data_IF_657150453024
#
_entry.id   IF_657150453024
#
_cell.length_a   1.000
_cell.length_b   1.000
_cell.length_c   1.000
_cell.angle_alpha   90.00
_cell.angle_beta   90.00
_cell.angle_gamma   90.00
#
_symmetry.space_group_name_H-M   'P 1'
#
loop_
_entity.id
_entity.type
_entity.pdbx_description
1 polymer ?
#
# COMPACT_ATOMS: atom_id res chain seq x y z
N UNK A 1 -22.63 21.19 8.87
CA UNK A 1 -22.31 19.83 9.38
C UNK A 1 -22.67 20.01 11.00
N UNK A 2 -23.67 18.73 11.14
CA UNK A 2 -24.04 18.96 12.54
C UNK A 2 -23.28 18.84 13.43
N UNK A 3 -23.11 18.47 15.03
CA UNK A 3 -22.37 18.09 15.75
C UNK A 3 -22.05 16.90 16.12
N UNK A 4 -22.73 15.85 15.53
CA UNK A 4 -22.91 14.63 15.52
C UNK A 4 -22.37 13.82 14.26
N UNK A 5 -22.86 14.61 13.36
CA UNK A 5 -22.33 14.34 11.93
C UNK A 5 -20.29 14.36 12.10
N UNK A 6 -20.55 15.64 12.56
CA UNK A 6 -18.73 15.72 12.66
C UNK A 6 -17.76 14.99 14.19
N UNK A 7 -18.64 14.14 14.91
CA UNK A 7 -18.37 13.14 15.83
C UNK A 7 -17.91 12.01 15.21
N UNK A 8 -19.00 11.25 14.33
CA UNK A 8 -19.03 10.17 13.90
C UNK A 8 -18.34 10.34 12.79
N UNK A 9 -17.89 11.64 11.98
CA UNK A 9 -16.43 11.01 10.77
C UNK A 9 -15.39 11.21 11.33
N UNK A 10 -15.02 12.11 12.38
CA UNK A 10 -14.16 12.28 12.97
C UNK A 10 -13.44 10.82 13.89
N UNK A 11 -14.52 9.86 14.45
CA UNK A 11 -14.20 9.04 15.23
C UNK A 11 -14.31 7.18 14.19
N UNK A 12 -14.46 7.74 12.98
CA UNK A 12 -14.08 6.64 11.84
C UNK A 12 -13.09 6.77 11.39
N UNK A 13 -12.93 8.21 11.19
CA UNK A 13 -11.21 8.02 10.68
C UNK A 13 -10.31 8.07 11.51
N UNK A 14 -10.51 8.10 12.93
CA UNK A 14 -9.57 7.73 14.01
C UNK A 14 -8.95 6.05 14.12
N UNK A 15 -10.79 5.51 13.59
CA UNK A 15 -10.81 3.79 13.82
C UNK A 15 -9.97 3.53 12.85
N UNK A 16 -10.31 4.12 11.56
CA UNK A 16 -9.58 3.81 10.32
C UNK A 16 -7.88 3.90 10.42
N UNK A 17 -7.21 4.72 11.14
CA UNK A 17 -5.87 5.49 11.07
C UNK A 17 -5.56 3.88 11.87
N UNK A 18 -6.50 3.74 13.26
CA UNK A 18 -5.67 2.74 13.77
C UNK A 18 -5.73 1.43 13.16
N UNK A 19 -6.84 1.28 12.21
CA UNK A 19 -7.02 0.00 11.64
C UNK A 19 -5.53 -0.11 10.46
N UNK A 20 -5.20 0.72 10.43
CA UNK A 20 -4.13 1.11 9.31
C UNK A 20 -2.24 0.73 10.17
N UNK A 21 -2.46 1.10 10.74
CA UNK A 21 -1.56 1.00 12.10
C UNK A 21 -1.42 -0.54 12.72
N UNK A 22 -2.62 -1.25 12.72
CA UNK A 22 -2.85 -2.48 13.07
C UNK A 22 -2.16 -3.11 12.23
N UNK A 23 -2.95 -2.80 10.86
CA UNK A 23 -2.45 -4.51 9.60
C UNK A 23 -1.02 -3.84 9.37
N UNK A 24 -0.38 -2.86 9.65
CA UNK A 24 1.03 -2.79 9.14
C UNK A 24 1.87 -3.63 10.49
N UNK A 25 1.33 -3.06 11.56
CA UNK A 25 2.52 -3.89 12.22
C UNK A 25 2.44 -5.41 12.38
N UNK A 26 0.99 -5.81 11.94
CA UNK A 26 0.65 -7.55 11.85
C UNK A 26 1.27 -8.14 10.59
N UNK A 27 1.51 -7.38 9.37
CA UNK A 27 2.24 -7.47 8.34
C UNK A 27 4.12 -7.84 8.90
N UNK A 28 4.51 -6.54 9.28
CA UNK A 28 6.06 -6.34 9.92
C UNK A 28 6.30 -7.32 10.56
N UNK A 29 5.65 -7.21 11.88
CA UNK A 29 5.76 -8.63 12.90
C UNK A 29 5.39 -10.12 12.36
N UNK A 30 5.33 -10.24 11.03
CA UNK A 30 5.49 -11.93 10.09
C UNK A 30 7.06 -11.68 9.68
N UNK A 31 7.14 -11.16 10.01
CA UNK A 31 8.73 -10.71 8.99
C UNK A 31 10.07 -10.83 10.05
N UNK A 32 9.76 -10.53 11.28
CA UNK A 32 10.28 -10.83 12.52
C UNK A 32 10.96 -12.06 13.39
N UNK A 33 10.07 -13.11 12.48
CA UNK A 33 10.52 -14.49 12.47
C UNK A 33 11.79 -14.82 12.46
N UNK A 34 13.27 -13.98 12.62
CA UNK A 34 14.46 -14.54 12.21
C UNK A 34 14.75 -16.17 11.86
N UNK A 35 14.46 -16.56 11.04
CA UNK A 35 15.08 -18.20 10.82
C UNK A 35 16.25 -18.27 11.56
N UNK A 36 16.75 -18.91 12.59
CA UNK A 36 17.98 -19.11 13.10
C UNK A 36 18.78 -19.53 12.06
N UNK A 37 19.90 -18.83 11.47
CA UNK A 37 21.06 -18.97 10.63
C UNK A 37 20.59 -18.10 9.03
N UNK A 38 19.74 -16.80 9.62
CA UNK A 38 19.62 -15.61 9.08
C UNK A 38 20.91 -14.52 9.81
N UNK A 39 21.52 -14.65 10.73
CA UNK A 39 22.58 -13.63 10.91
C UNK A 39 23.91 -13.71 10.41
N UNK A 40 24.11 -12.23 9.94
CA UNK A 40 25.23 -12.16 8.86
C UNK A 40 26.70 -12.78 10.25
N UNK A 41 27.36 -13.41 9.36
CA UNK A 41 28.38 -13.73 9.71
C UNK A 41 29.56 -12.29 10.43
N UNK A 42 29.79 -12.61 11.61
CA UNK A 42 30.08 -11.41 11.77
C UNK A 42 31.96 -11.34 12.42
N UNK A 43 32.23 -12.54 11.98
CA UNK A 43 33.80 -12.48 12.27
C UNK A 43 34.24 -12.44 13.42
N UNK A 44 33.52 -12.11 14.54
CA UNK A 44 34.31 -12.30 16.05
C UNK A 44 33.09 -11.09 16.82
N UNK A 45 32.91 -10.05 15.39
CA UNK A 45 32.49 -8.58 16.27
C UNK A 45 31.40 -8.89 16.88
N UNK A 46 31.12 -7.86 18.05
CA UNK A 46 30.12 -7.43 18.72
C UNK A 46 28.68 -7.10 18.16
N UNK A 47 27.58 -8.13 18.61
CA UNK A 47 26.67 -7.63 17.79
C UNK A 47 25.70 -6.26 18.60
N UNK A 48 26.46 -5.44 19.21
CA UNK A 48 26.18 -4.26 19.83
C UNK A 48 26.83 -3.33 18.76
N UNK A 49 27.98 -3.09 18.13
CA UNK A 49 28.62 -2.32 16.96
C UNK A 49 28.05 -2.73 15.72
N UNK A 50 27.29 -4.06 15.40
CA UNK A 50 26.93 -4.32 14.04
C UNK A 50 25.63 -3.82 14.35
N UNK A 51 24.55 -4.08 15.31
CA UNK A 51 23.62 -3.08 15.08
C UNK A 51 23.52 -1.77 14.85
N UNK A 52 24.01 -0.92 15.41
CA UNK A 52 24.50 0.39 14.86
C UNK A 52 24.38 0.33 13.53
N UNK A 53 25.40 -0.13 12.56
CA UNK A 53 25.26 -0.04 11.30
C UNK A 53 24.54 -0.63 10.43
N UNK A 54 23.74 -1.70 10.80
CA UNK A 54 21.87 -1.96 10.32
C UNK A 54 21.30 -0.79 11.18
N UNK A 55 21.40 0.80 11.50
CA UNK A 55 20.23 1.83 11.29
C UNK A 55 20.12 1.70 9.72
N UNK A 56 19.04 0.71 9.04
CA UNK A 56 17.98 1.26 8.29
C UNK A 56 18.21 2.55 8.03
N UNK A 57 18.82 3.04 7.26
CA UNK A 57 18.80 4.67 7.10
C UNK A 57 16.80 4.76 6.94
N UNK A 58 16.21 5.64 6.97
CA UNK A 58 14.72 6.45 6.71
C UNK A 58 15.07 5.93 5.12
N UNK A 59 15.99 6.33 4.18
CA UNK A 59 15.84 6.01 2.69
C UNK A 59 15.93 5.13 2.28
N UNK A 60 16.05 4.15 3.01
CA UNK A 60 16.35 2.58 2.45
C UNK A 60 14.96 1.89 3.02
N UNK A 61 14.56 2.41 4.01
CA UNK A 61 12.89 1.76 4.29
C UNK A 61 11.83 2.16 3.43
N UNK A 62 11.96 3.36 2.93
CA UNK A 62 11.31 4.54 2.05
C UNK A 62 11.38 3.78 0.36
N UNK A 63 12.69 3.67 0.14
CA UNK A 63 13.11 2.85 -1.23
C UNK A 63 12.40 1.42 -1.27
N UNK A 64 12.95 0.96 -0.21
CA UNK A 64 12.16 -0.70 -0.02
C UNK A 64 10.88 -0.87 0.20
N UNK A 65 10.24 -0.06 0.92
CA UNK A 65 8.62 -0.32 1.00
C UNK A 65 8.03 0.21 -0.79
N UNK A 66 8.61 1.20 -1.16
CA UNK A 66 8.01 1.92 -2.21
C UNK A 66 8.29 1.13 -3.12
N UNK A 67 9.67 0.75 -3.36
CA UNK A 67 9.97 -1.08 -4.67
C UNK A 67 9.18 -1.87 -4.44
N UNK A 68 9.25 -2.20 -3.11
CA UNK A 68 7.92 -4.09 -2.96
C UNK A 68 6.77 -3.40 -3.55
N UNK A 69 6.17 -2.18 -2.87
CA UNK A 69 4.83 -2.14 -3.84
C UNK A 69 4.73 -1.53 -5.07
N UNK A 70 5.39 -0.64 -5.41
CA UNK A 70 5.07 -0.46 -6.98
C UNK A 70 5.69 -0.98 -7.81
N UNK A 71 6.72 -1.91 -7.75
CA UNK A 71 6.74 -2.63 -8.48
C UNK A 71 5.75 -3.74 -8.74
N UNK A 72 5.70 -4.63 -7.59
CA UNK A 72 4.37 -5.66 -7.96
C UNK A 72 3.13 -4.82 -8.76
N UNK A 73 2.70 -3.37 -8.44
CA UNK A 73 1.37 -2.51 -9.01
C UNK A 73 1.94 -2.27 -10.40
N UNK A 74 3.48 -2.42 -10.84
CA UNK A 74 3.85 -2.03 -12.09
C UNK A 74 3.39 -3.24 -12.87
N UNK A 75 4.11 -4.49 -12.81
CA UNK A 75 3.82 -5.71 -12.92
C UNK A 75 2.83 -6.25 -13.11
N UNK A 76 1.18 -5.89 -12.63
CA UNK A 76 0.21 -6.13 -12.37
C UNK A 76 -0.31 -5.61 -13.58
N UNK A 77 0.10 -3.67 -14.12
CA UNK A 77 -0.31 -2.79 -14.46
C UNK A 77 -0.01 -3.33 -16.14
N UNK A 78 0.96 -3.42 -15.97
CA UNK A 78 1.89 -3.89 -17.31
C UNK A 78 1.25 -4.97 -18.02
N UNK A 79 1.35 -5.88 -17.50
CA UNK A 79 0.69 -7.78 -17.38
C UNK A 79 -0.85 -7.72 -17.91
N UNK A 80 -1.38 -7.21 -17.37
CA UNK A 80 -3.19 -7.48 -16.68
C UNK A 80 -3.75 -6.14 -17.59
N UNK A 81 -3.18 -5.19 -17.23
CA UNK A 81 -4.02 -3.65 -18.33
C UNK A 81 -3.52 -3.06 -19.83
N UNK A 82 -2.16 -3.36 -19.75
CA UNK A 82 -1.53 -3.19 -20.94
C UNK A 82 -1.54 -4.65 -21.68
N UNK A 83 -1.84 -5.31 -21.96
CA UNK A 83 -1.59 -6.60 -22.46
C UNK A 83 -1.01 -6.47 -24.17
N UNK A 84 -1.47 -5.67 -24.81
CA UNK A 84 -0.88 -5.17 -26.05
C UNK A 84 -2.15 -6.02 -26.97
N UNK A 85 -3.16 -6.42 -26.57
CA UNK A 85 -4.21 -7.13 -27.57
C UNK A 85 -5.75 -6.15 -27.07
N UNK A 86 -5.77 -5.79 -28.33
CA UNK A 86 -6.67 -4.54 -29.23
C UNK A 86 -8.12 -4.38 -28.48
N UNK A 87 -8.35 -6.25 -28.41
CA UNK A 87 -9.98 -6.61 -27.91
C UNK A 87 -9.64 -6.40 -26.62
N UNK A 88 -8.69 -6.87 -24.98
CA UNK A 88 -8.47 -6.20 -24.03
C UNK A 88 -8.56 -5.23 -23.73
N UNK A 89 -8.10 -3.76 -24.45
CA UNK A 89 -8.02 -2.54 -24.74
C UNK A 89 -8.88 -1.78 -25.09
N UNK A 90 -9.86 -2.55 -25.83
CA UNK A 90 -11.28 -2.09 -25.99
C UNK A 90 -12.54 -2.33 -25.22
N UNK A 91 -12.27 -3.69 -24.15
CA UNK A 91 -12.61 -4.05 -23.05
C UNK A 91 -12.61 -3.40 -21.83
N UNK A 92 -11.42 -3.19 -21.70
CA UNK A 92 -11.25 -1.89 -20.43
C UNK A 92 -11.34 -1.12 -20.69
N UNK A 93 -11.66 0.05 -22.12
CA UNK A 93 -11.46 1.33 -22.45
C UNK A 93 -13.45 1.68 -22.34
N UNK A 94 -13.80 0.48 -22.66
CA UNK A 94 -15.57 0.49 -22.39
C UNK A 94 -16.03 0.79 -21.26
N UNK A 95 -15.08 -0.85 -20.37
CA UNK A 95 -15.60 -0.12 -18.89
C UNK A 95 -15.13 1.20 -18.13
N UNK A 96 -14.18 1.66 -18.59
CA UNK A 96 -13.64 3.11 -17.76
C UNK A 96 -14.97 4.11 -18.45
N UNK A 97 -15.24 4.05 -19.98
CA UNK A 97 -16.44 5.23 -20.44
C UNK A 97 -17.65 4.85 -19.35
N UNK A 98 -17.92 3.10 -19.53
CA UNK A 98 -19.28 3.44 -18.70
C UNK A 98 -19.18 3.71 -17.01
N UNK A 99 -18.05 3.52 -16.84
CA UNK A 99 -17.89 3.96 -15.03
C UNK A 99 -17.64 5.60 -14.86
N UNK A 100 -17.62 6.28 -15.75
CA UNK A 100 -17.38 7.73 -15.95
C UNK A 100 -18.81 8.00 -16.67
N UNK A 101 -19.38 7.17 -17.32
CA UNK A 101 -21.33 8.23 -17.55
C UNK A 101 -22.10 8.08 -16.15
N UNK A 102 -21.61 6.69 -15.57
CA UNK A 102 -22.60 6.34 -13.98
C UNK A 102 -22.34 7.41 -13.02
N UNK A 103 -21.00 7.67 -12.51
CA UNK A 103 -19.95 8.27 -11.62
C UNK A 103 -20.95 10.06 -12.25
N UNK A 104 -20.81 10.46 -13.62
CA UNK A 104 -21.48 11.73 -13.94
C UNK A 104 -23.03 11.72 -13.44
N UNK A 105 -23.74 10.46 -14.12
CA UNK A 105 -25.01 10.11 -13.96
C UNK A 105 -25.18 10.70 -12.40
N UNK A 106 -24.36 9.90 -10.89
CA UNK A 106 -25.08 10.01 -9.33
C UNK A 106 -24.42 11.34 -9.24
N UNK A 107 -23.36 11.72 -9.82
CA UNK A 107 -22.75 13.85 -9.25
C UNK A 107 -24.28 14.82 -9.53
N UNK A 108 -24.43 14.85 -11.16
CA UNK A 108 -25.47 15.28 -11.51
C UNK A 108 -27.16 15.17 -10.36
N UNK A 109 -27.21 13.93 -10.36
CA UNK A 109 -28.84 13.74 -9.78
C UNK A 109 -28.79 13.61 -8.37
N UNK A 110 -27.88 13.02 -8.10
CA UNK A 110 -27.54 13.02 -6.12
C UNK A 110 -26.81 14.22 -5.74
N UNK A 111 -25.85 14.58 -6.36
CA UNK A 111 -25.02 15.97 -5.52
C UNK A 111 -25.77 16.97 -6.18
N UNK A 112 -26.68 17.47 -7.29
CA UNK A 112 -27.70 18.80 -8.23
C UNK A 112 -28.96 18.26 -7.23
#
# INVERSE_FOLDING_TARGET
MDVLTLTVFTTTLMLLVGLIVLVSYLVVRKEGSSKSGSEPYLCGESMDDFKAYISVGSSNLYWGSVSAILKKFYEVLRDRVHTGILNDWLVLMSLWFFTAVIISFIVVFVGG
#
